data_IF_071191924882
#
_entry.id   IF_071191924882
#
_cell.length_a   1.000
_cell.length_b   1.000
_cell.length_c   1.000
_cell.angle_alpha   90.00
_cell.angle_beta   90.00
_cell.angle_gamma   90.00
#
_symmetry.space_group_name_H-M   'P 1'
#
loop_
_entity.id
_entity.type
_entity.pdbx_description
1 polymer ?
#
# COMPACT_ATOMS: atom_id res chain seq x y z
N UNK A 1 -3.38 -13.27 -2.82
CA UNK A 1 -2.64 -12.22 -3.26
C UNK A 1 -3.17 -10.45 -3.49
N UNK A 2 -4.21 -10.45 -4.43
CA UNK A 2 -4.65 -9.00 -4.32
C UNK A 2 -5.27 -8.21 -2.87
N UNK A 3 -5.82 -9.31 -2.29
CA UNK A 3 -6.23 -8.54 -0.92
C UNK A 3 -4.81 -7.96 -0.33
N UNK A 4 -3.66 -8.75 -0.36
CA UNK A 4 -2.77 -8.29 0.53
C UNK A 4 -2.64 -6.73 -0.07
N UNK A 5 -1.96 -7.02 -1.48
CA UNK A 5 -1.50 -5.61 -2.20
C UNK A 5 -2.65 -4.76 -1.85
N UNK A 6 -4.02 -4.52 -1.99
CA UNK A 6 -5.17 -3.71 -1.45
C UNK A 6 -5.32 -3.80 -0.01
N UNK A 7 -4.92 -4.25 0.91
CA UNK A 7 -4.64 -3.36 2.37
C UNK A 7 -3.29 -2.92 2.65
N UNK A 8 -2.20 -3.40 2.37
CA UNK A 8 -0.77 -2.54 1.92
C UNK A 8 -0.85 -1.39 1.13
N UNK A 9 -1.58 -1.02 0.21
CA UNK A 9 -1.91 0.00 -1.00
C UNK A 9 -2.67 0.99 -0.16
N UNK A 10 -3.92 0.39 0.88
CA UNK A 10 -4.46 1.62 1.51
C UNK A 10 -4.10 1.97 2.74
N UNK A 11 -2.85 1.39 3.17
CA UNK A 11 -2.47 1.74 4.48
C UNK A 11 -1.61 2.97 4.08
N UNK A 12 -0.65 2.73 2.38
CA UNK A 12 0.17 3.49 2.10
C UNK A 12 -0.80 5.16 1.66
N UNK A 13 -2.20 4.63 1.28
CA UNK A 13 -2.82 5.75 1.33
C UNK A 13 -2.99 6.61 2.37
N UNK A 14 -3.69 5.83 3.22
CA UNK A 14 -3.53 6.64 4.61
C UNK A 14 -2.74 7.16 5.63
N UNK A 15 -1.68 6.73 5.28
CA UNK A 15 -0.61 7.32 5.57
C UNK A 15 -0.25 8.42 5.52
N UNK A 16 -0.02 8.42 3.85
CA UNK A 16 0.07 9.80 3.04
C UNK A 16 -0.76 10.99 3.61
N UNK A 17 -1.98 10.95 3.80
CA UNK A 17 -2.92 11.44 4.15
C UNK A 17 -2.74 11.84 5.35
N UNK A 18 -1.97 11.08 6.32
CA UNK A 18 -1.73 11.76 7.77
C UNK A 18 -0.68 12.50 7.39
N UNK A 19 0.44 12.51 6.67
CA UNK A 19 1.58 13.07 6.60
C UNK A 19 1.14 14.64 5.89
N UNK A 20 0.51 14.67 4.95
CA UNK A 20 0.24 15.89 4.78
C UNK A 20 -0.87 16.99 5.41
N UNK A 21 -1.32 16.30 6.79
CA UNK A 21 -2.32 16.54 7.72
C UNK A 21 -1.02 17.11 9.13
N UNK A 22 -0.08 16.70 9.05
CA UNK A 22 0.66 17.20 10.35
C UNK A 22 1.30 17.96 10.32
N UNK A 23 1.34 18.93 11.74
CA UNK A 23 1.40 20.50 11.58
C UNK A 23 3.08 20.02 11.46
N UNK A 24 3.84 19.07 11.37
CA UNK A 24 5.64 19.86 11.50
C UNK A 24 5.41 19.98 10.16
N UNK A 25 6.66 20.85 9.57
CA UNK A 25 7.01 21.03 8.74
C UNK A 25 7.92 19.77 7.70
N UNK A 26 8.27 19.36 8.72
CA UNK A 26 9.41 18.05 8.23
C UNK A 26 8.55 16.52 8.19
N UNK A 27 7.23 16.86 8.71
CA UNK A 27 6.21 15.50 8.00
C UNK A 27 6.02 15.95 7.09
N UNK A 28 5.78 17.70 6.55
CA UNK A 28 4.91 17.65 5.46
C UNK A 28 5.53 17.30 4.05
N UNK A 29 6.66 17.53 4.16
CA UNK A 29 7.56 17.51 3.40
C UNK A 29 8.11 15.94 2.71
N UNK A 30 7.64 15.11 4.03
CA UNK A 30 8.01 13.65 3.23
C UNK A 30 6.93 12.98 2.85
N UNK A 31 5.52 14.00 2.20
CA UNK A 31 4.60 13.72 1.51
C UNK A 31 5.05 13.88 0.15
N UNK A 32 6.41 13.36 -0.72
CA UNK A 32 6.25 13.98 -1.87
C UNK A 32 6.18 12.49 -2.83
N UNK A 33 5.83 12.64 -4.20
CA UNK A 33 5.96 11.36 -4.94
C UNK A 33 6.76 10.89 -5.07
N UNK A 34 8.02 10.75 -4.61
CA UNK A 34 9.09 10.51 -4.06
C UNK A 34 9.03 9.29 -3.18
N UNK A 35 8.95 9.96 -2.11
CA UNK A 35 8.66 9.00 -1.00
C UNK A 35 7.29 7.71 -1.28
N UNK A 36 6.33 8.13 -1.70
CA UNK A 36 5.18 7.35 -1.78
C UNK A 36 5.65 5.81 -3.01
N UNK A 37 6.41 6.72 -4.17
CA UNK A 37 6.86 5.35 -4.71
C UNK A 37 8.20 4.66 -3.90
N UNK A 38 8.96 5.13 -3.16
CA UNK A 38 9.98 4.39 -2.55
C UNK A 38 9.18 3.75 -1.71
N UNK A 39 8.27 3.50 -1.04
CA UNK A 39 7.29 2.95 0.01
C UNK A 39 6.08 2.04 -1.05
N UNK A 40 5.79 1.98 -2.24
CA UNK A 40 5.30 1.38 -3.30
C UNK A 40 6.61 0.42 -3.54
N UNK A 41 7.58 0.86 -3.68
CA UNK A 41 8.80 -0.27 -4.49
C UNK A 41 8.69 -1.40 -3.09
N UNK A 42 8.99 -0.85 -1.95
CA UNK A 42 9.39 -1.66 -0.86
C UNK A 42 8.00 -2.44 -0.31
N UNK A 43 7.18 -1.88 -0.49
CA UNK A 43 6.10 -3.26 -0.63
C UNK A 43 5.90 -4.30 -1.56
N UNK A 44 6.12 -3.97 -2.92
CA UNK A 44 6.06 -4.71 -3.91
C UNK A 44 7.23 -5.86 -3.76
N UNK A 45 8.85 -5.16 -3.42
CA UNK A 45 9.75 -5.97 -3.04
C UNK A 45 9.20 -7.13 -1.79
N UNK A 46 9.01 -6.36 -0.79
CA UNK A 46 8.37 -7.50 0.78
C UNK A 46 7.14 -8.37 -0.02
N UNK A 47 6.44 -8.16 -0.62
CA UNK A 47 5.25 -9.38 -1.27
C UNK A 47 6.17 -10.16 -2.31
N UNK A 48 6.69 -9.90 -3.07
CA UNK A 48 8.02 -10.66 -3.91
C UNK A 48 8.59 -11.53 -2.85
N UNK A 49 9.01 -11.03 -2.00
CA UNK A 49 10.03 -11.99 -1.31
C UNK A 49 9.37 -12.88 0.20
N UNK A 50 8.18 -12.57 0.37
CA UNK A 50 7.11 -13.15 0.97
C UNK A 50 6.58 -14.41 -0.18
N UNK A 51 6.85 -14.40 -1.60
CA UNK A 51 6.30 -15.54 -1.55
C UNK A 51 7.27 -16.04 -2.37
N UNK A 52 8.63 -16.29 -2.49
CA UNK A 52 9.78 -16.97 -3.00
C UNK A 52 9.77 -18.06 -1.71
N UNK A 53 9.62 -17.69 -0.51
CA UNK A 53 9.21 -18.60 0.33
C UNK A 53 8.17 -19.63 0.51
N UNK A 54 6.84 -19.29 -0.21
CA UNK A 54 6.46 -20.52 -0.87
C UNK A 54 6.72 -20.69 -1.81
N UNK A 55 7.00 -21.02 -2.98
CA UNK A 55 7.57 -21.39 -3.97
C UNK A 55 9.03 -22.52 -3.46
N UNK A 56 9.54 -22.11 -2.43
CA UNK A 56 10.67 -23.07 -1.76
C UNK A 56 9.78 -23.93 -1.00
N UNK A 57 8.97 -23.43 -0.40
CA UNK A 57 8.71 -24.79 0.68
C UNK A 57 7.76 -25.75 0.05
N UNK A 58 6.54 -25.36 -1.15
CA UNK A 58 6.05 -26.39 -1.81
C UNK A 58 6.62 -27.11 -2.83
N UNK A 59 6.31 -28.40 -2.56
CA UNK A 59 6.77 -29.61 -3.78
C UNK A 59 5.53 -30.11 -4.60
N UNK A 60 5.73 -30.08 -5.51
CA UNK A 60 4.55 -30.63 -6.57
C UNK A 60 4.22 -32.42 -6.48
N UNK A 61 5.34 -33.32 -5.58
CA UNK A 61 5.09 -34.61 -5.34
C UNK A 61 4.60 -34.70 -4.39
N UNK A 62 3.58 -35.59 -4.85
CA UNK A 62 2.73 -36.68 -4.12
C UNK A 62 2.32 -38.27 -4.93
N UNK A 63 2.56 -39.06 -5.05
CA UNK A 63 2.65 -39.75 -6.25
C UNK A 63 1.64 -40.73 -6.11
N UNK A 64 0.23 -40.30 -5.39
CA UNK A 64 -0.95 -40.83 -5.61
C UNK A 64 -2.31 -39.87 -5.92
N UNK A 65 -1.72 -38.85 -6.00
CA UNK A 65 -3.01 -37.64 -6.01
C UNK A 65 -2.81 -36.59 -7.02
N UNK A 66 -3.72 -36.13 -8.57
CA UNK A 66 -3.33 -35.88 -9.22
C UNK A 66 -2.94 -33.90 -9.37
N UNK A 67 -3.35 -33.79 -8.77
CA UNK A 67 -3.02 -31.99 -8.62
C UNK A 67 -2.72 -31.59 -6.67
N UNK A 68 -2.33 -31.75 -5.89
CA UNK A 68 -2.29 -31.60 -4.83
C UNK A 68 -0.86 -31.24 -4.19
N UNK A 69 -1.14 -29.41 -4.50
CA UNK A 69 0.37 -28.92 -3.76
C UNK A 69 0.19 -28.98 -2.43
N UNK A 70 0.82 -29.78 -1.19
CA UNK A 70 0.79 -29.55 0.19
C UNK A 70 1.78 -29.34 0.65
N UNK A 71 2.12 -28.67 1.67
CA UNK A 71 3.81 -28.26 2.76
C UNK A 71 4.24 -29.51 3.19
N UNK A 72 5.65 -30.06 2.41
CA UNK A 72 6.22 -31.12 3.20
C UNK A 72 6.00 -31.75 4.84
N UNK A 73 5.70 -30.31 5.24
CA UNK A 73 6.02 -30.72 7.30
C UNK A 73 5.06 -29.67 7.99
N UNK A 74 4.50 -30.37 9.21
CA UNK A 74 3.83 -29.44 9.63
C UNK A 74 4.03 -28.09 10.41
N UNK A 75 5.28 -27.90 10.29
CA UNK A 75 6.12 -26.91 11.06
C UNK A 75 6.00 -26.03 10.22
N UNK A 76 6.62 -26.21 9.04
CA UNK A 76 6.46 -25.13 7.47
C UNK A 76 4.86 -24.49 7.75
N UNK A 77 3.64 -25.67 7.92
CA UNK A 77 1.92 -24.94 7.35
C UNK A 77 1.63 -23.94 8.45
N UNK A 78 2.38 -24.86 9.64
CA UNK A 78 2.36 -23.62 10.71
C UNK A 78 2.60 -21.96 10.80
N UNK A 79 4.51 -21.85 10.07
CA UNK A 79 4.99 -20.91 9.99
C UNK A 79 4.34 -20.13 8.71
N UNK A 80 4.34 -20.64 7.54
CA UNK A 80 3.43 -20.00 6.54
C UNK A 80 2.05 -19.38 7.19
N UNK A 81 1.39 -19.72 8.03
CA UNK A 81 -0.47 -19.75 8.40
C UNK A 81 -0.05 -18.64 9.36
N UNK A 82 1.18 -18.55 10.31
CA UNK A 82 1.52 -17.45 10.77
C UNK A 82 1.86 -16.35 10.38
N UNK A 83 2.63 -16.43 9.46
CA UNK A 83 3.29 -15.41 8.19
C UNK A 83 2.16 -14.52 7.66
N UNK A 84 1.02 -15.65 6.84
CA UNK A 84 -0.09 -15.21 6.26
C UNK A 84 -1.21 -13.82 6.83
N UNK A 85 -1.03 -14.54 8.81
CA UNK A 85 -2.22 -13.81 9.58
C UNK A 85 -1.10 -12.32 9.72
N UNK A 86 0.04 -12.44 10.39
CA UNK A 86 0.81 -11.19 10.86
C UNK A 86 1.11 -10.09 9.65
N UNK A 87 1.26 -10.71 8.26
CA UNK A 87 1.58 -9.91 7.40
C UNK A 87 0.24 -9.39 6.59
N UNK A 88 -0.71 -9.81 6.54
CA UNK A 88 -2.15 -9.47 5.98
C UNK A 88 -3.21 -9.42 6.53
N UNK A 89 -2.68 -9.08 8.22
CA UNK A 89 -4.13 -9.23 9.06
C UNK A 89 -3.86 -7.96 10.18
N UNK A 90 -2.41 -8.60 10.73
CA UNK A 90 -2.45 -8.12 11.80
C UNK A 90 -1.38 -6.41 11.84
N UNK A 91 -0.29 -7.01 11.31
CA UNK A 91 0.01 -5.38 10.75
C UNK A 91 -0.02 -4.52 10.27
N UNK A 92 -1.39 -4.64 8.58
CA UNK A 92 -1.96 -3.82 8.29
C UNK A 92 -3.35 -2.98 9.43
N UNK A 93 -3.62 -3.71 9.90
CA UNK A 93 -4.80 -3.71 10.81
C UNK A 93 -3.97 -1.99 12.11
N UNK A 94 -3.47 -2.88 12.41
CA UNK A 94 -2.60 -1.96 13.89
C UNK A 94 -1.77 -1.05 12.81
N UNK A 95 -1.64 -0.54 11.88
CA UNK A 95 -0.73 0.84 11.35
C UNK A 95 -2.21 1.06 10.90
N UNK A 96 -2.82 0.54 10.23
CA UNK A 96 -4.09 1.47 9.99
C UNK A 96 -4.33 2.45 11.33
N UNK A 97 -5.04 1.68 12.19
CA UNK A 97 -5.18 1.92 13.90
C UNK A 97 -5.18 3.08 14.23
N UNK A 98 -2.90 2.96 13.66
CA UNK A 98 -2.42 4.14 14.64
C UNK A 98 -2.06 5.29 13.48
N UNK A 99 -2.61 4.98 12.44
CA UNK A 99 -2.57 6.82 11.42
C UNK A 99 -4.10 7.08 11.29
N UNK A 100 -4.61 6.15 11.47
CA UNK A 100 -6.30 6.82 11.48
C UNK A 100 -6.54 7.62 12.84
N UNK A 101 -6.00 7.09 14.14
CA UNK A 101 -6.23 7.84 15.67
C UNK A 101 -5.84 8.80 15.02
N UNK A 102 -4.14 9.21 14.77
CA UNK A 102 -3.36 10.32 14.37
C UNK A 102 -4.03 11.36 13.56
N UNK A 103 -4.54 10.60 12.44
CA UNK A 103 -5.43 11.87 11.29
C UNK A 103 -6.55 12.58 12.32
N UNK A 104 -7.25 11.22 13.16
CA UNK A 104 -8.17 12.09 13.94
C UNK A 104 -8.09 13.20 14.95
N UNK A 105 -7.14 12.64 15.53
CA UNK A 105 -6.47 13.62 16.52
C UNK A 105 -5.57 14.87 15.72
N UNK A 106 -4.74 14.83 14.50
CA UNK A 106 -4.69 16.16 13.72
C UNK A 106 -5.97 16.82 13.23
N UNK A 107 -6.90 16.19 13.15
CA UNK A 107 -8.37 17.07 12.83
C UNK A 107 -8.89 18.08 13.85
N UNK A 108 -8.88 16.97 14.61
CA UNK A 108 -10.07 17.75 16.02
C UNK A 108 -8.84 18.86 16.47
N UNK A 109 -7.87 18.62 16.55
CA UNK A 109 -7.08 20.15 16.90
C UNK A 109 -6.91 20.79 15.61
N UNK A 110 -6.92 20.39 14.78
CA UNK A 110 -7.16 21.59 13.54
C UNK A 110 -8.43 22.14 13.66
N UNK A 111 -9.67 21.80 13.82
CA UNK A 111 -11.23 22.09 13.28
C UNK A 111 -11.34 23.00 14.97
N UNK A 112 -10.39 22.72 16.14
CA UNK A 112 -11.37 23.04 17.44
C UNK A 112 -10.13 24.87 17.12
N UNK A 113 -9.51 24.59 16.73
CA UNK A 113 -7.91 25.81 16.48
C UNK A 113 -8.99 27.39 15.61
N UNK A 114 -9.56 26.77 14.41
CA UNK A 114 -9.71 27.24 13.36
C UNK A 114 -11.26 27.77 14.31
N UNK A 115 -12.16 27.08 15.16
CA UNK A 115 -13.15 27.93 15.76
C UNK A 115 -13.19 28.40 16.58
N UNK A 116 -11.57 28.30 17.65
CA UNK A 116 -11.27 29.98 18.73
C UNK A 116 -10.81 30.50 18.35
N UNK A 117 -10.75 30.89 16.60
CA UNK A 117 -10.49 32.29 16.26
C UNK A 117 -11.36 33.31 15.97
N UNK A 118 -12.53 32.74 16.01
CA UNK A 118 -13.97 33.36 15.18
C UNK A 118 -14.79 34.37 16.10
N UNK A 119 -14.17 34.81 17.52
CA UNK A 119 -13.99 34.90 18.64
C UNK A 119 -13.45 36.85 19.05
N UNK A 120 -12.33 36.81 18.27
CA UNK A 120 -11.48 38.32 17.97
C UNK A 120 -12.66 39.37 17.13
N UNK A 121 -12.59 40.75 17.56
CA UNK A 121 -13.18 41.66 16.95
C UNK A 121 -12.31 42.31 15.95
N UNK A 122 -13.00 42.74 14.90
CA UNK A 122 -12.70 43.43 13.65
C UNK A 122 -11.28 44.63 14.16
N UNK A 123 -10.13 44.00 12.95
CA UNK A 123 -9.64 45.08 11.79
C UNK A 123 -8.14 44.98 11.60
N UNK A 124 -7.28 44.39 12.07
CA UNK A 124 -6.16 43.56 11.46
C UNK A 124 -6.04 41.93 11.00
N UNK A 125 -7.59 41.75 10.79
CA UNK A 125 -8.48 40.19 10.47
C UNK A 125 -7.85 40.19 9.00
N UNK A 126 -8.69 41.28 8.17
CA UNK A 126 -8.54 41.38 7.17
C UNK A 126 -7.46 40.73 6.06
N UNK A 127 -6.27 41.26 6.43
CA UNK A 127 -4.83 41.04 5.47
C UNK A 127 -4.54 39.51 5.45
N UNK A 128 -4.90 38.87 6.63
CA UNK A 128 -5.26 37.40 7.05
C UNK A 128 -5.58 36.27 6.57
N UNK A 129 -6.98 36.91 5.80
CA UNK A 129 -8.09 36.21 5.44
C UNK A 129 -8.42 36.35 4.27
N UNK A 130 -7.30 37.72 3.34
CA UNK A 130 -7.32 37.44 2.14
C UNK A 130 -5.94 36.20 2.05
N UNK A 131 -4.91 36.19 2.34
CA UNK A 131 -4.56 34.82 2.41
C UNK A 131 -4.94 33.88 2.03
N UNK A 132 -5.68 33.34 3.20
CA UNK A 132 -6.66 31.65 3.54
C UNK A 132 -7.44 31.74 2.70
N UNK A 133 -8.35 32.96 2.04
CA UNK A 133 -9.30 32.95 0.83
C UNK A 133 -8.88 32.25 -0.56
N UNK A 134 -7.17 32.97 -0.39
CA UNK A 134 -6.63 32.61 -1.76
C UNK A 134 -6.36 30.93 -1.46
N UNK A 135 -6.49 30.10 -0.59
CA UNK A 135 -6.25 28.95 -0.79
C UNK A 135 -7.08 28.30 -0.80
N UNK A 136 -8.60 28.64 -1.27
CA UNK A 136 -10.40 28.23 -1.21
C UNK A 136 -9.77 28.50 -2.82
N UNK A 137 -9.43 29.17 -3.07
CA UNK A 137 -9.30 29.41 -4.65
C UNK A 137 -8.31 28.64 -5.54
N UNK A 138 -7.31 28.31 -4.91
CA UNK A 138 -6.28 27.29 -5.75
C UNK A 138 -6.71 25.63 -4.80
N UNK A 139 -7.33 25.87 -4.12
CA UNK A 139 -8.10 23.81 -4.19
C UNK A 139 -9.00 24.15 -4.81
N UNK A 140 -10.02 24.70 -5.61
CA UNK A 140 -11.02 25.10 -6.05
C UNK A 140 -10.11 25.09 -7.50
N UNK A 141 -9.33 25.90 -8.17
CA UNK A 141 -8.58 25.63 -9.14
C UNK A 141 -7.60 24.37 -9.41
N UNK A 142 -7.14 23.44 -8.26
CA UNK A 142 -6.77 21.87 -7.80
C UNK A 142 -8.25 20.99 -8.19
N UNK A 143 -9.15 21.37 -7.72
CA UNK A 143 -10.15 20.77 -8.12
C UNK A 143 -10.86 20.20 -9.53
N UNK A 144 -10.33 21.69 -9.84
CA UNK A 144 -10.89 21.90 -11.32
C UNK A 144 -9.31 21.24 -12.57
N UNK A 145 -8.67 21.44 -12.12
CA UNK A 145 -7.36 20.83 -12.83
C UNK A 145 -7.27 19.25 -12.08
N UNK A 146 -7.72 18.73 -11.31
CA UNK A 146 -8.04 17.18 -10.99
C UNK A 146 -9.01 16.47 -11.54
N UNK A 147 -10.46 17.69 -12.09
CA UNK A 147 -11.22 16.62 -12.92
C UNK A 147 -10.66 17.22 -14.17
N UNK A 148 -9.66 17.40 -14.80
CA UNK A 148 -9.26 17.40 -15.96
C UNK A 148 -7.85 16.72 -16.26
N UNK A 149 -7.48 16.71 -14.96
CA UNK A 149 -5.93 15.82 -14.90
C UNK A 149 -5.61 15.25 -13.99
N UNK A 150 -5.98 14.71 -13.45
CA UNK A 150 -6.04 13.91 -12.03
C UNK A 150 -5.56 12.48 -12.67
N UNK A 151 -4.12 11.62 -12.61
CA UNK A 151 -4.05 10.46 -13.60
C UNK A 151 -4.36 8.88 -12.10
N UNK A 152 -5.72 9.66 -12.27
CA UNK A 152 -6.16 7.86 -11.78
C UNK A 152 -6.18 6.68 -12.42
N UNK A 153 -5.41 7.23 -13.89
CA UNK A 153 -4.72 6.28 -14.92
C UNK A 153 -4.05 5.89 -14.21
N UNK A 154 -2.70 6.33 -13.37
CA UNK A 154 -1.37 5.76 -13.04
C UNK A 154 -1.52 5.32 -12.18
N UNK A 155 -2.57 5.33 -10.87
CA UNK A 155 -2.83 4.10 -10.16
C UNK A 155 -3.33 2.99 -10.91
N UNK A 156 -4.21 2.93 -11.44
CA UNK A 156 -5.17 1.50 -12.20
C UNK A 156 -3.87 0.79 -13.29
N UNK A 157 -3.32 1.67 -14.11
CA UNK A 157 -1.76 1.63 -14.76
C UNK A 157 -1.05 0.95 -14.04
N UNK A 158 -0.76 1.61 -12.89
CA UNK A 158 0.77 0.54 -12.05
C UNK A 158 0.30 -0.46 -11.22
N UNK A 159 -0.87 -0.27 -11.26
CA UNK A 159 -2.04 -1.83 -10.58
C UNK A 159 -1.54 -3.07 -11.36
N UNK A 160 -2.19 -2.39 -12.84
CA UNK A 160 -2.34 -3.28 -13.78
C UNK A 160 -0.50 -3.96 -14.35
N UNK A 161 0.16 -2.83 -14.31
CA UNK A 161 1.48 -3.35 -14.75
C UNK A 161 1.97 -3.75 -13.65
N UNK A 162 2.13 -3.93 -12.29
CA UNK A 162 2.35 -4.65 -11.12
C UNK A 162 1.76 -6.05 -11.59
N UNK A 163 0.38 -6.69 -11.41
CA UNK A 163 0.04 -7.56 -12.22
C UNK A 163 0.82 -8.23 -13.25
N UNK A 164 0.50 -7.15 -14.81
CA UNK A 164 1.85 -7.80 -15.70
C UNK A 164 2.95 -8.52 -15.64
N UNK A 165 4.23 -7.62 -14.85
CA UNK A 165 4.86 -7.73 -14.67
C UNK A 165 5.41 -8.93 -13.95
N UNK A 166 4.04 -9.06 -12.49
CA UNK A 166 4.34 -10.32 -11.74
C UNK A 166 3.98 -11.40 -12.37
N UNK A 167 2.80 -11.46 -13.07
CA UNK A 167 2.35 -12.68 -14.19
C UNK A 167 3.30 -13.70 -14.53
N UNK A 168 4.12 -12.44 -15.46
CA UNK A 168 4.99 -12.84 -16.76
C UNK A 168 6.68 -13.42 -15.82
N UNK A 169 7.02 -13.04 -14.67
CA UNK A 169 7.55 -12.92 -13.47
C UNK A 169 7.49 -14.53 -13.25
N UNK A 170 6.00 -14.32 -12.70
CA UNK A 170 5.50 -16.39 -12.28
C UNK A 170 5.59 -17.08 -13.36
N UNK A 171 5.60 -16.85 -14.51
CA UNK A 171 5.47 -17.88 -15.77
C UNK A 171 6.99 -18.24 -16.04
N UNK A 172 7.78 -17.28 -15.73
CA UNK A 172 9.22 -17.04 -16.18
C UNK A 172 9.95 -18.03 -15.06
N UNK A 173 9.73 -17.96 -13.83
CA UNK A 173 10.09 -18.75 -12.77
C UNK A 173 9.36 -20.71 -13.27
N UNK A 174 7.78 -20.59 -13.95
CA UNK A 174 7.53 -22.00 -13.73
C UNK A 174 7.91 -22.34 -14.95
N UNK A 175 8.96 -21.73 -16.18
CA UNK A 175 9.56 -22.35 -17.03
C UNK A 175 10.97 -22.40 -16.73
N UNK A 176 11.57 -22.25 -15.83
CA UNK A 176 12.97 -22.58 -15.33
C UNK A 176 12.41 -23.60 -14.22
N UNK A 177 11.39 -23.65 -13.57
CA UNK A 177 11.03 -24.53 -12.28
C UNK A 177 11.17 -26.26 -13.59
N UNK A 178 9.97 -26.21 -14.47
CA UNK A 178 10.23 -27.07 -15.63
C UNK A 178 11.25 -27.70 -16.36
N UNK A 179 11.93 -26.53 -16.50
CA UNK A 179 13.24 -27.10 -17.01
C UNK A 179 14.27 -27.80 -15.78
N UNK A 180 14.65 -27.40 -15.05
CA UNK A 180 15.60 -27.76 -14.28
C UNK A 180 14.89 -28.81 -13.57
N UNK A 181 13.69 -29.81 -13.34
CA UNK A 181 13.29 -30.95 -12.92
C UNK A 181 12.36 -31.59 -14.06
N UNK A 182 12.80 -31.51 -15.45
CA UNK A 182 12.41 -32.82 -16.71
C UNK A 182 11.64 -33.68 -15.74
N UNK A 183 10.24 -33.73 -16.14
CA UNK A 183 9.57 -35.14 -15.18
C UNK A 183 10.14 -36.54 -16.48
N UNK A 184 10.88 -36.95 -15.46
CA UNK A 184 11.65 -38.10 -16.04
C UNK A 184 10.13 -39.23 -16.48
N UNK A 185 10.11 -39.37 -17.66
CA UNK A 185 8.72 -40.38 -18.41
C UNK A 185 9.33 -41.47 -17.56
N UNK A 186 8.71 -41.85 -16.74
CA UNK A 186 8.45 -43.28 -16.39
C UNK A 186 8.34 -44.15 -17.34
N UNK A 187 9.57 -44.77 -17.87
CA UNK A 187 9.32 -45.96 -18.75
C UNK A 187 9.03 -46.62 -18.30
N UNK A 188 7.95 -47.50 -18.98
CA UNK A 188 7.44 -48.22 -18.22
C UNK A 188 8.12 -49.64 -18.86
#
# INVERSE_FOLDING_TARGET
MCFAVAAWTLLAASSDRYLRRSRLVKYRSLSTVQTARRLLMIISTVCILSYTEVLYFYQASVPNFSVACYPQSFSRRLYNDWMLIMFNTIIPSFSMANFGSLTIRNIRSGVIYSIKRCDFPNDIVNHNLRLRRNDGNISRMLLIQTHKKLPRRVEVDLCLLIESNFYELQNRILSIANRAWPTEKSHG
#
